data_IF_857697940046
#
_entry.id   IF_857697940046
#
_cell.length_a   1.000
_cell.length_b   1.000
_cell.length_c   1.000
_cell.angle_alpha   90.00
_cell.angle_beta   90.00
_cell.angle_gamma   90.00
#
_symmetry.space_group_name_H-M   'P 1'
#
loop_
_entity.id
_entity.type
_entity.pdbx_description
1 polymer ?
#
# COMPACT_ATOMS: atom_id res chain seq x y z
N UNK A 1 11.99 -10.88 -25.28
CA UNK A 1 11.96 -11.41 -23.99
C UNK A 1 13.13 -10.48 -23.28
N UNK A 2 12.49 -9.57 -22.80
CA UNK A 2 12.92 -8.67 -21.72
C UNK A 2 12.32 -8.72 -20.40
N UNK A 3 12.65 -9.87 -19.63
CA UNK A 3 11.88 -10.53 -18.63
C UNK A 3 12.49 -10.15 -17.34
N UNK A 4 13.85 -9.13 -17.63
CA UNK A 4 14.80 -8.76 -16.66
C UNK A 4 14.18 -8.07 -15.52
N UNK A 5 13.41 -7.22 -16.01
CA UNK A 5 12.86 -5.68 -15.11
C UNK A 5 11.57 -6.02 -15.09
N UNK A 6 10.92 -6.88 -14.13
CA UNK A 6 9.84 -7.62 -13.99
C UNK A 6 9.61 -7.62 -12.53
N UNK A 7 9.06 -7.35 -12.09
CA UNK A 7 8.53 -7.61 -10.37
C UNK A 7 7.70 -7.52 -9.70
N UNK A 8 7.25 -8.56 -8.95
CA UNK A 8 5.96 -8.59 -8.68
C UNK A 8 6.09 -8.92 -6.78
N UNK A 9 5.80 -8.07 -5.78
CA UNK A 9 5.16 -8.73 -4.53
C UNK A 9 4.01 -8.67 -4.29
N UNK A 10 3.43 -9.81 -4.60
CA UNK A 10 1.60 -9.33 -4.02
C UNK A 10 1.20 -10.43 -3.21
N UNK A 11 0.44 -10.03 -2.16
CA UNK A 11 -0.18 -10.62 -1.30
C UNK A 11 -1.78 -10.16 -0.89
N UNK A 12 -2.15 -10.45 -0.23
CA UNK A 12 -3.98 -10.31 0.02
C UNK A 12 -3.99 -8.77 0.75
N UNK A 13 -2.79 -8.11 1.15
CA UNK A 13 -3.27 -6.91 1.80
C UNK A 13 -2.34 -5.68 0.83
N UNK A 14 -1.28 -6.03 0.24
CA UNK A 14 -0.80 -5.28 -0.93
C UNK A 14 -0.31 -5.63 -2.06
N UNK A 15 -0.03 -5.02 -3.15
CA UNK A 15 0.84 -5.06 -3.89
C UNK A 15 1.56 -3.75 -4.82
N UNK A 16 2.81 -4.29 -4.92
CA UNK A 16 3.85 -4.35 -6.06
C UNK A 16 4.23 -4.18 -7.62
N UNK A 17 3.89 -4.17 -8.38
CA UNK A 17 4.10 -5.20 -9.56
C UNK A 17 4.69 -3.72 -10.72
N UNK A 18 5.62 -4.24 -11.65
CA UNK A 18 6.61 -3.25 -12.14
C UNK A 18 6.61 -4.41 -13.20
N UNK A 19 6.33 -3.71 -14.13
CA UNK A 19 6.14 -4.35 -15.50
C UNK A 19 6.55 -3.61 -16.75
N UNK A 20 7.30 -4.02 -17.87
CA UNK A 20 7.83 -3.15 -18.87
C UNK A 20 6.35 -2.72 -19.29
N UNK A 21 6.57 -1.92 -20.16
CA UNK A 21 5.27 -0.61 -20.76
C UNK A 21 5.04 -1.63 -22.18
N UNK A 22 4.55 -1.88 -22.36
CA UNK A 22 4.25 -2.76 -23.63
C UNK A 22 4.00 -1.59 -25.03
N UNK A 23 3.48 -1.11 -24.88
CA UNK A 23 2.93 0.79 -25.42
C UNK A 23 4.30 1.35 -25.65
N UNK A 24 5.06 1.26 -24.80
CA UNK A 24 6.51 1.82 -25.18
C UNK A 24 7.63 1.30 -26.30
N UNK A 25 8.19 2.01 -26.62
CA UNK A 25 9.46 1.56 -27.36
C UNK A 25 10.98 1.95 -26.63
N UNK A 26 10.93 2.81 -25.54
CA UNK A 26 11.87 3.35 -24.83
C UNK A 26 12.31 2.31 -23.83
N UNK A 27 11.77 0.87 -23.68
CA UNK A 27 11.91 0.32 -21.98
C UNK A 27 11.75 0.78 -20.98
N UNK A 28 10.31 1.69 -20.83
CA UNK A 28 9.66 2.30 -19.79
C UNK A 28 9.05 0.98 -19.10
N UNK A 29 9.01 1.78 -17.82
CA UNK A 29 7.90 0.40 -16.85
C UNK A 29 7.23 1.00 -16.40
N UNK A 30 5.95 0.16 -16.19
CA UNK A 30 4.71 0.37 -15.18
C UNK A 30 4.85 0.03 -14.22
N UNK A 31 4.85 0.96 -13.00
CA UNK A 31 4.97 0.75 -11.70
C UNK A 31 3.58 0.48 -11.10
N UNK A 32 2.40 -0.32 -11.05
CA UNK A 32 1.33 -0.79 -10.14
C UNK A 32 1.36 -1.14 -8.69
N UNK A 33 0.59 -0.03 -8.09
CA UNK A 33 0.88 -0.42 -6.74
C UNK A 33 -0.56 -0.79 -5.69
N UNK A 34 -1.06 -1.41 -4.83
CA UNK A 34 -2.44 -0.98 -4.13
C UNK A 34 -2.07 -1.36 -3.02
N UNK A 35 -3.39 -1.00 -2.30
CA UNK A 35 -3.42 -1.94 -0.85
C UNK A 35 -5.06 -1.83 -0.43
N UNK A 36 -5.01 -2.93 0.14
CA UNK A 36 -6.36 -3.42 -0.17
C UNK A 36 -7.18 -2.86 1.42
N UNK A 37 -8.11 -2.07 1.58
CA UNK A 37 -8.53 -0.89 2.34
C UNK A 37 -9.84 -1.88 3.28
N UNK A 38 -10.42 -3.18 2.89
CA UNK A 38 -10.74 -4.28 3.89
C UNK A 38 -10.08 -5.14 4.50
N UNK A 39 -9.12 -5.27 3.95
CA UNK A 39 -7.80 -6.32 4.47
C UNK A 39 -7.25 -5.59 6.07
N UNK A 40 -6.90 -4.14 5.67
CA UNK A 40 -6.25 -3.20 6.95
C UNK A 40 -7.09 -2.64 7.37
N UNK A 41 -8.58 -3.04 7.55
CA UNK A 41 -9.46 -2.49 8.15
C UNK A 41 -9.58 -2.95 9.49
N UNK A 42 -9.32 -3.97 10.05
CA UNK A 42 -8.97 -4.60 11.48
C UNK A 42 -7.84 -3.79 12.53
N UNK A 43 -6.81 -2.81 11.54
CA UNK A 43 -5.76 -2.36 12.12
C UNK A 43 -6.40 -0.68 11.83
N UNK A 44 -6.88 -0.42 10.77
CA UNK A 44 -6.99 0.89 10.58
C UNK A 44 -8.44 1.38 11.46
N UNK A 45 -9.25 0.74 11.42
CA UNK A 45 -10.72 1.46 11.90
C UNK A 45 -10.56 1.84 13.40
N UNK A 46 -11.72 2.96 13.39
CA UNK A 46 -11.61 3.96 14.36
C UNK A 46 -10.25 4.58 15.13
N UNK A 47 -9.25 4.29 14.42
CA UNK A 47 -8.19 5.11 14.50
C UNK A 47 -7.59 6.63 13.47
N UNK A 48 -8.95 6.58 12.83
CA UNK A 48 -8.64 7.58 11.69
C UNK A 48 -10.27 8.48 11.23
N UNK A 49 -9.93 9.63 11.15
CA UNK A 49 -11.07 10.50 10.28
C UNK A 49 -11.93 9.72 9.44
N UNK A 50 -13.38 9.35 9.10
CA UNK A 50 -13.64 8.78 7.63
C UNK A 50 -13.35 8.93 6.50
N UNK A 51 -12.81 10.18 6.42
CA UNK A 51 -11.93 10.25 4.75
C UNK A 51 -10.69 10.26 4.98
N UNK A 52 -9.59 9.29 5.98
CA UNK A 52 -7.98 9.82 5.83
C UNK A 52 -7.81 7.91 6.23
N UNK A 53 -8.62 7.54 5.94
CA UNK A 53 -7.54 5.62 5.61
C UNK A 53 -6.06 5.47 5.75
N UNK A 54 -5.40 5.56 6.72
CA UNK A 54 -4.06 5.39 7.12
C UNK A 54 -3.34 4.48 5.66
N UNK A 55 -3.78 3.33 5.37
CA UNK A 55 -3.69 2.15 4.46
C UNK A 55 -3.85 3.06 2.73
N UNK A 56 -4.43 3.69 2.66
CA UNK A 56 -4.85 4.24 1.57
C UNK A 56 -3.61 6.06 1.11
N UNK A 57 -3.75 6.15 2.43
CA UNK A 57 -3.15 7.73 2.90
C UNK A 57 -1.58 7.15 2.85
N UNK A 58 -1.25 5.99 2.92
CA UNK A 58 0.45 5.33 2.99
C UNK A 58 0.75 5.40 1.75
N UNK A 59 -0.57 4.42 0.93
CA UNK A 59 -0.26 4.42 -0.74
C UNK A 59 0.13 5.87 -1.50
N UNK A 60 -0.85 6.49 -1.47
CA UNK A 60 -0.69 8.05 -1.74
C UNK A 60 1.02 8.76 -1.35
N UNK A 61 1.46 8.34 -0.20
CA UNK A 61 2.36 9.11 0.31
C UNK A 61 3.92 8.32 -0.75
N UNK A 62 3.66 6.50 -0.75
CA UNK A 62 5.07 6.01 -1.76
C UNK A 62 4.73 6.78 -2.62
N UNK A 63 3.46 6.74 -3.78
CA UNK A 63 3.70 7.43 -5.05
C UNK A 63 4.83 8.17 -4.56
N UNK A 64 5.10 9.44 -3.84
CA UNK A 64 6.19 10.02 -3.98
C UNK A 64 7.71 9.55 -3.58
N UNK A 65 7.25 8.70 -2.65
CA UNK A 65 8.75 7.90 -2.43
C UNK A 65 9.00 7.10 -3.80
N UNK A 66 8.39 6.48 -4.36
CA UNK A 66 8.73 6.27 -5.39
C UNK A 66 9.26 6.90 -6.90
N UNK A 67 8.25 8.32 -7.20
CA UNK A 67 9.20 9.20 -7.75
C UNK A 67 10.18 9.64 -7.30
N UNK A 68 10.97 9.75 -6.12
CA UNK A 68 11.85 10.18 -5.81
C UNK A 68 12.89 9.39 -5.47
N UNK A 69 12.89 7.61 -5.35
CA UNK A 69 13.88 7.05 -6.12
C UNK A 69 13.80 6.87 -7.27
N UNK A 70 13.29 6.80 -8.61
CA UNK A 70 13.31 7.19 -9.78
C UNK A 70 14.25 8.29 -9.71
N UNK A 71 13.79 9.31 -9.21
CA UNK A 71 15.27 10.33 -9.67
C UNK A 71 16.10 10.16 -9.36
N UNK A 72 16.28 9.92 -8.34
CA UNK A 72 17.64 9.62 -7.54
C UNK A 72 18.81 8.48 -8.39
N UNK A 73 18.05 7.68 -9.00
CA UNK A 73 18.40 6.85 -10.32
C UNK A 73 18.84 7.35 -11.34
N UNK A 74 18.66 8.36 -11.83
CA UNK A 74 18.73 9.32 -13.22
C UNK A 74 17.49 9.07 -13.63
N UNK A 75 16.37 8.51 -13.75
CA UNK A 75 14.87 8.31 -14.68
C UNK A 75 14.01 9.38 -13.93
N UNK A 76 12.69 9.42 -14.43
CA UNK A 76 11.33 10.17 -13.80
C UNK A 76 10.16 9.21 -14.11
N UNK A 77 9.82 9.40 -12.80
CA UNK A 77 8.37 8.55 -12.80
C UNK A 77 7.12 9.35 -12.72
N UNK A 78 5.96 9.09 -13.15
CA UNK A 78 5.18 10.29 -13.38
C UNK A 78 3.61 9.37 -13.64
N UNK A 79 2.53 10.16 -12.09
CA UNK A 79 1.37 8.99 -12.31
C UNK A 79 0.61 8.95 -14.20
N UNK A 80 0.00 7.71 -14.20
CA UNK A 80 -0.74 7.79 -15.18
C UNK A 80 -1.88 7.73 -15.29
N UNK A 81 -3.14 8.45 -15.93
CA UNK A 81 -4.25 8.05 -15.75
C UNK A 81 -5.44 7.03 -16.23
N UNK A 82 -5.77 6.59 -15.54
CA UNK A 82 -6.61 4.90 -15.75
C UNK A 82 -5.39 4.08 -15.36
N UNK A 83 -6.24 3.19 -14.07
CA UNK A 83 -5.52 1.54 -14.24
C UNK A 83 -5.63 0.55 -15.25
N UNK A 84 -4.56 0.08 -15.88
CA UNK A 84 -4.88 -0.27 -16.58
C UNK A 84 -4.24 -1.80 -16.77
N UNK A 85 -4.02 -3.20 -15.62
CA UNK A 85 -3.61 -4.19 -15.37
C UNK A 85 -5.36 -5.05 -15.25
N UNK A 86 -5.57 -6.11 -15.81
CA UNK A 86 -7.06 -6.35 -15.36
C UNK A 86 -6.48 -7.75 -14.56
N UNK A 87 -5.53 -8.18 -14.79
CA UNK A 87 -5.06 -9.40 -13.59
C UNK A 87 -4.41 -8.52 -12.44
N UNK A 88 -4.73 -7.73 -12.27
CA UNK A 88 -4.75 -6.59 -10.49
C UNK A 88 -6.09 -5.95 -10.44
N UNK A 89 -6.18 -5.80 -8.87
CA UNK A 89 -5.96 -6.46 -7.67
C UNK A 89 -6.16 -8.00 -7.67
N UNK A 90 -5.75 -8.44 -7.05
CA UNK A 90 -5.50 -9.79 -6.69
C UNK A 90 -7.07 -10.37 -6.26
N UNK A 91 -8.03 -10.02 -5.88
CA UNK A 91 -9.20 -10.42 -4.73
C UNK A 91 -10.01 -9.57 -5.79
N UNK A 92 -11.64 -9.61 -5.21
CA UNK A 92 -12.47 -8.72 -5.54
C UNK A 92 -13.30 -7.99 -4.15
N UNK A 93 -11.91 -7.49 -3.30
CA UNK A 93 -11.91 -6.67 -2.34
C UNK A 93 -12.34 -5.55 -2.94
N UNK A 94 -12.25 -4.53 -1.87
CA UNK A 94 -11.83 -3.25 -2.19
C UNK A 94 -10.47 -2.45 -1.94
N UNK A 95 -9.96 -2.45 -3.30
CA UNK A 95 -8.82 -2.04 -3.05
C UNK A 95 -8.43 -0.48 -3.33
N UNK A 96 -7.42 -0.10 -2.70
CA UNK A 96 -7.04 1.82 -3.37
C UNK A 96 -6.02 1.28 -4.05
N UNK A 97 -5.72 1.73 -5.43
CA UNK A 97 -4.71 1.31 -6.36
C UNK A 97 -4.24 2.68 -6.90
N UNK A 98 -2.33 2.63 -7.50
CA UNK A 98 -2.14 3.51 -8.20
C UNK A 98 -1.15 3.09 -8.98
N UNK A 99 -0.46 4.16 -10.07
CA UNK A 99 -0.05 3.75 -11.01
C UNK A 99 0.73 4.28 -11.69
N UNK A 100 2.39 4.06 -11.67
CA UNK A 100 3.21 4.99 -12.44
C UNK A 100 4.16 4.76 -13.86
N UNK A 101 4.27 5.65 -14.83
CA UNK A 101 5.12 5.37 -15.46
C UNK A 101 6.33 5.51 -14.92
N UNK A 102 7.41 4.80 -15.20
CA UNK A 102 8.96 4.95 -15.26
C UNK A 102 9.73 5.64 -16.65
N UNK A 103 10.69 6.02 -16.77
CA UNK A 103 11.27 6.85 -18.03
C UNK A 103 12.55 6.26 -18.45
N UNK A 104 13.05 5.00 -19.19
CA UNK A 104 14.07 4.54 -19.35
C UNK A 104 14.68 4.27 -17.89
N UNK A 105 14.03 2.98 -17.14
CA UNK A 105 14.62 2.93 -15.99
C UNK A 105 15.63 2.00 -16.14
N UNK A 106 16.64 1.49 -15.15
CA UNK A 106 17.85 0.83 -14.81
C UNK A 106 17.13 -0.49 -14.24
N UNK A 107 17.88 -1.55 -14.88
CA UNK A 107 17.53 -3.14 -14.34
C UNK A 107 17.39 -3.25 -12.89
N UNK A 108 17.97 -2.31 -12.12
CA UNK A 108 18.04 -2.84 -10.74
C UNK A 108 17.09 -1.95 -9.87
N UNK A 109 16.34 -1.03 -10.50
CA UNK A 109 15.32 -0.12 -9.72
C UNK A 109 13.81 -0.37 -9.37
N UNK A 110 13.22 -1.93 -9.91
CA UNK A 110 12.51 -2.63 -9.93
C UNK A 110 12.48 -2.75 -8.09
N UNK A 111 13.46 -3.73 -7.99
CA UNK A 111 14.17 -4.66 -6.93
C UNK A 111 14.00 -3.62 -5.63
N UNK A 112 14.93 -1.88 -6.35
CA UNK A 112 15.45 -0.87 -5.12
C UNK A 112 13.76 -0.54 -4.68
N UNK A 113 12.58 0.21 -5.61
CA UNK A 113 11.39 0.17 -5.33
C UNK A 113 10.89 -0.61 -4.38
N UNK A 114 10.77 -2.33 -4.78
CA UNK A 114 9.71 -3.14 -3.94
C UNK A 114 10.62 -3.46 -2.40
N UNK A 115 11.80 -3.21 -1.75
CA UNK A 115 12.51 -3.63 -1.21
C UNK A 115 12.40 -1.89 -0.42
N UNK A 116 12.15 -0.66 -0.64
CA UNK A 116 11.93 0.31 0.15
C UNK A 116 10.64 0.48 0.09
N UNK A 117 9.53 0.57 -0.98
CA UNK A 117 8.14 0.96 -0.73
C UNK A 117 7.26 0.38 0.29
N UNK A 118 7.50 -0.93 0.19
CA UNK A 118 6.88 -2.27 1.48
C UNK A 118 6.96 -1.80 2.44
N UNK A 119 8.15 -1.80 2.99
CA UNK A 119 8.57 -1.45 4.33
C UNK A 119 8.03 -0.10 4.71
N UNK A 120 8.28 0.97 4.14
CA UNK A 120 8.01 2.41 4.22
C UNK A 120 6.43 2.41 4.20
N UNK A 121 5.77 1.59 3.42
CA UNK A 121 4.43 1.54 3.60
C UNK A 121 3.54 1.28 4.78
N UNK A 122 4.29 0.09 5.47
CA UNK A 122 3.86 -0.02 6.79
C UNK A 122 4.31 0.51 8.17
N UNK A 123 5.69 1.31 8.02
CA UNK A 123 5.84 2.34 8.80
C UNK A 123 5.18 3.15 8.71
N UNK A 124 4.94 3.75 7.64
CA UNK A 124 3.74 4.89 7.44
C UNK A 124 2.05 4.87 8.28
N UNK A 125 1.63 3.13 7.80
CA UNK A 125 0.46 2.51 8.24
C UNK A 125 0.67 2.31 9.97
N UNK A 126 1.47 1.64 10.05
CA UNK A 126 1.74 2.24 12.23
C UNK A 126 2.10 2.96 12.48
N UNK A 127 2.87 4.20 12.04
CA UNK A 127 2.81 5.57 12.69
C UNK A 127 1.81 5.89 12.47
N UNK A 128 0.67 6.27 11.38
CA UNK A 128 -0.48 6.90 11.44
C UNK A 128 -1.75 6.19 12.48
N UNK A 129 -1.58 5.03 12.69
CA UNK A 129 -2.62 3.81 13.43
C UNK A 129 -2.09 4.23 15.15
N UNK A 130 -0.79 5.06 15.24
CA UNK A 130 -0.37 4.72 16.57
C UNK A 130 -0.13 3.54 17.03
N UNK A 131 0.32 2.34 16.44
CA UNK A 131 0.61 0.93 16.92
C UNK A 131 1.42 0.37 17.93
N UNK A 132 2.35 1.29 17.66
CA UNK A 132 3.82 1.22 17.98
C UNK A 132 4.42 -0.03 17.56
N UNK A 133 3.56 -0.95 16.74
CA UNK A 133 4.44 -2.45 16.63
C UNK A 133 5.59 -2.11 15.96
N UNK A 134 6.08 -3.51 16.30
CA UNK A 134 7.75 -3.40 15.70
C UNK A 134 7.46 -4.01 14.44
N UNK A 135 7.87 -3.38 13.87
CA UNK A 135 8.08 -3.96 12.13
C UNK A 135 9.10 -4.36 11.72
N UNK A 136 9.32 -5.09 10.55
CA UNK A 136 10.18 -6.11 9.85
C UNK A 136 11.51 -5.13 9.48
N UNK A 137 12.59 -5.27 9.73
CA UNK A 137 13.44 -4.28 9.46
C UNK A 137 13.98 -4.62 7.92
N UNK A 138 14.11 -5.56 7.60
CA UNK A 138 14.08 -6.11 6.12
C UNK A 138 13.02 -6.52 5.50
N UNK A 139 12.94 -6.80 4.22
CA UNK A 139 11.69 -7.15 3.12
C UNK A 139 11.17 -8.86 3.38
N UNK A 140 10.21 -8.62 4.14
CA UNK A 140 9.95 -10.47 3.93
C UNK A 140 8.97 -10.55 2.43
N UNK A 141 9.71 -12.32 2.49
CA UNK A 141 8.91 -12.60 1.18
C UNK A 141 7.40 -12.74 1.30
N UNK A 142 6.26 -12.05 0.20
CA UNK A 142 4.82 -11.75 0.15
C UNK A 142 4.50 -12.54 1.57
N UNK A 143 4.44 -13.81 0.92
CA UNK A 143 3.64 -15.24 2.00
C UNK A 143 4.08 -14.49 3.67
N UNK A 144 5.27 -14.39 3.81
CA UNK A 144 5.97 -14.42 5.14
C UNK A 144 4.73 -12.62 5.70
N UNK A 145 4.79 -11.70 4.59
CA UNK A 145 4.39 -10.65 5.26
C UNK A 145 3.05 -10.36 5.28
N UNK A 146 2.46 -11.68 4.59
CA UNK A 146 0.86 -12.10 4.80
C UNK A 146 0.26 -12.11 5.98
N UNK A 147 0.96 -13.67 6.34
CA UNK A 147 1.06 -13.89 7.94
C UNK A 147 1.54 -12.96 8.98
N UNK A 148 2.75 -11.69 8.76
CA UNK A 148 2.91 -11.09 9.93
C UNK A 148 1.51 -10.36 9.70
N UNK A 149 0.99 -9.61 9.28
CA UNK A 149 -0.40 -8.75 8.54
C UNK A 149 -1.11 -9.35 9.26
N UNK A 150 -1.96 -10.28 9.16
CA UNK A 150 -2.79 -11.25 9.95
C UNK A 150 -2.77 -11.04 11.56
N UNK A 151 -1.43 -11.51 11.50
CA UNK A 151 -1.11 -11.47 13.01
C UNK A 151 -1.16 -10.44 13.63
N UNK A 152 -0.98 -8.99 13.23
CA UNK A 152 -1.50 -7.68 13.67
C UNK A 152 -2.28 -7.26 13.48
N UNK A 153 -3.22 -7.74 12.34
CA UNK A 153 -4.91 -7.52 12.44
C UNK A 153 -5.11 -8.04 13.86
N UNK A 154 -4.97 -9.48 14.21
CA UNK A 154 -5.41 -9.90 15.04
C UNK A 154 -5.15 -9.82 16.82
N UNK A 155 -4.18 -8.91 16.97
CA UNK A 155 -3.41 -8.11 17.87
C UNK A 155 -4.08 -6.63 18.14
N UNK A 156 -4.36 -6.01 17.07
CA UNK A 156 -4.57 -4.80 17.18
C UNK A 156 -5.93 -4.79 16.52
N UNK A 157 -6.81 -5.39 16.28
CA UNK A 157 -8.25 -5.58 15.85
C UNK A 157 -9.23 -4.54 17.17
N UNK A 158 -9.48 -3.24 16.66
CA UNK A 158 -9.98 -2.58 17.08
C UNK A 158 -11.33 -2.63 17.81
N UNK A 159 -11.37 -2.49 19.13
CA UNK A 159 -12.03 -3.27 19.97
C UNK A 159 -13.73 -2.76 19.49
N UNK A 160 -14.72 -3.54 19.03
CA UNK A 160 -15.84 -2.66 18.72
C UNK A 160 -16.95 -1.91 19.95
N UNK A 161 -16.11 -2.38 21.25
CA UNK A 161 -17.25 -1.66 22.14
C UNK A 161 -16.48 -0.44 22.65
N UNK A 162 -15.80 0.11 22.13
CA UNK A 162 -15.16 1.77 22.95
C UNK A 162 -16.45 2.66 21.42
N UNK A 163 -16.86 2.17 20.75
CA UNK A 163 -17.75 3.10 19.80
C UNK A 163 -19.44 3.17 20.46
N UNK A 164 -19.48 2.28 21.42
CA UNK A 164 -20.92 2.14 22.07
C UNK A 164 -21.19 3.37 23.04
N UNK A 165 -19.63 3.47 23.56
CA UNK A 165 -20.36 4.63 24.46
C UNK A 165 -20.36 6.06 24.26
N UNK A 166 -19.84 6.41 22.66
CA UNK A 166 -19.99 7.72 22.20
C UNK A 166 -21.61 7.53 22.20
N UNK A 167 -21.77 6.81 21.38
CA UNK A 167 -23.30 6.66 20.72
C UNK A 167 -24.22 6.57 22.07
N UNK A 168 -24.70 5.93 23.27
CA UNK A 168 -24.43 6.28 24.06
C UNK A 168 -24.75 7.38 24.86
N UNK A 169 -23.69 8.13 25.11
CA UNK A 169 -23.60 9.17 25.45
C UNK A 169 -24.73 10.43 24.88
N UNK A 170 -24.48 11.04 23.41
CA UNK A 170 -25.43 11.67 22.84
C UNK A 170 -27.10 11.34 23.09
N UNK A 171 -27.85 9.95 23.17
CA UNK A 171 -28.68 9.76 23.00
C UNK A 171 -29.21 9.57 24.73
N UNK A 172 -28.26 9.69 26.23
CA UNK A 172 -28.81 11.02 27.09
C UNK A 172 -28.88 12.06 27.09
N UNK A 173 -28.12 13.16 26.31
CA UNK A 173 -28.35 14.23 26.13
C UNK A 173 -29.31 14.64 25.31
N UNK A 174 -29.92 13.97 24.92
CA UNK A 174 -31.61 14.92 23.55
C UNK A 174 -32.48 14.09 24.94
N UNK A 175 -32.53 13.52 26.05
CA UNK A 175 -33.64 13.21 27.06
C UNK A 175 -33.93 13.88 27.96
N UNK A 176 -33.15 14.81 27.84
CA UNK A 176 -33.19 15.71 29.16
C UNK A 176 -34.03 17.38 28.53
#
# INVERSE_FOLDING_TARGET
MKTEQSREYVNDFLYFVIKPDQDSTNGDLICYSGVNVDRFSPITRGRHNPMANPAVRGLQLIQYDIMALALKNGTTAKPIKGYRDKALPPTREFWSTDCLRITNAHPSLPDIIINHCVIELLKKINKACTLEATLPDTLLNPGELQVFLESMCEQHAANPRIFDLSHKINLRRSAK
#
